data_IF_412929385968
#
_entry.id   IF_412929385968
#
_cell.length_a   1.000
_cell.length_b   1.000
_cell.length_c   1.000
_cell.angle_alpha   90.00
_cell.angle_beta   90.00
_cell.angle_gamma   90.00
#
_symmetry.space_group_name_H-M   'P 1'
#
loop_
_entity.id
_entity.type
_entity.pdbx_description
1 polymer ?
#
# COMPACT_ATOMS: atom_id res chain seq x y z
N UNK A 1 -11.17 6.86 4.55
CA UNK A 1 -10.45 6.91 3.48
C UNK A 1 -10.32 8.41 2.61
N UNK A 2 -9.09 8.35 2.25
CA UNK A 2 -9.14 9.55 1.58
C UNK A 2 -8.71 9.30 -0.36
N UNK A 3 -9.24 9.55 -1.27
CA UNK A 3 -9.09 9.60 -2.47
C UNK A 3 -7.73 10.47 -3.03
N UNK A 4 -6.71 9.68 -3.20
CA UNK A 4 -5.49 9.64 -3.96
C UNK A 4 -5.39 8.93 -5.45
N UNK A 5 -4.75 10.03 -6.15
CA UNK A 5 -4.83 9.35 -7.46
C UNK A 5 -3.05 9.50 -7.66
N UNK A 6 -2.63 8.50 -8.44
CA UNK A 6 -1.06 8.28 -8.89
C UNK A 6 -0.57 7.39 -10.53
N UNK A 7 -0.08 7.71 -11.04
CA UNK A 7 0.02 6.99 -12.17
C UNK A 7 1.10 6.42 -11.62
N UNK A 8 1.11 4.89 -12.29
CA UNK A 8 1.72 3.83 -12.20
C UNK A 8 2.28 3.27 -13.70
N UNK A 9 3.58 2.84 -13.64
CA UNK A 9 3.68 1.73 -15.17
C UNK A 9 2.40 0.80 -15.24
N UNK A 10 2.03 0.51 -16.57
CA UNK A 10 1.69 -0.60 -16.94
C UNK A 10 1.96 -2.08 -15.99
N UNK A 11 2.91 -2.78 -16.02
CA UNK A 11 3.67 -3.73 -15.75
C UNK A 11 2.84 -3.96 -13.92
N UNK A 12 2.68 -2.80 -13.29
CA UNK A 12 2.28 -2.96 -12.24
C UNK A 12 1.35 -2.91 -11.84
N UNK A 13 0.42 -2.29 -12.74
CA UNK A 13 -0.99 -2.20 -12.66
C UNK A 13 -1.34 -3.98 -12.90
N UNK A 14 -1.02 -4.51 -14.16
CA UNK A 14 -1.10 -5.70 -14.35
C UNK A 14 -1.10 -6.96 -13.17
N UNK A 15 0.33 -6.53 -12.58
CA UNK A 15 0.64 -7.41 -11.83
C UNK A 15 -0.35 -6.99 -10.29
N UNK A 16 -1.00 -5.98 -10.10
CA UNK A 16 -2.17 -5.58 -9.32
C UNK A 16 -3.29 -6.71 -9.09
N UNK A 17 -3.56 -6.70 -10.88
CA UNK A 17 -4.68 -7.23 -11.32
C UNK A 17 -4.56 -9.07 -11.11
N UNK A 18 -3.30 -9.33 -11.18
CA UNK A 18 -3.24 -11.09 -11.24
C UNK A 18 -3.29 -11.45 -9.52
N UNK A 19 -2.77 -10.24 -8.75
CA UNK A 19 -2.93 -10.26 -7.00
C UNK A 19 -4.39 -10.67 -6.91
N UNK A 20 -5.21 -9.74 -7.54
CA UNK A 20 -6.66 -9.82 -7.27
C UNK A 20 -7.48 -10.92 -8.26
N UNK A 21 -7.04 -11.42 -9.33
CA UNK A 21 -7.85 -12.28 -9.95
C UNK A 21 -7.62 -13.81 -9.58
N UNK A 22 -6.31 -13.81 -8.47
CA UNK A 22 -5.57 -14.95 -7.53
C UNK A 22 -6.28 -14.75 -6.42
N UNK A 23 -7.17 -14.41 -5.74
CA UNK A 23 -7.55 -14.12 -4.56
C UNK A 23 -6.87 -13.78 -3.69
N UNK A 24 -5.66 -13.48 -3.68
CA UNK A 24 -4.84 -12.91 -2.91
C UNK A 24 -5.30 -11.46 -1.68
N UNK A 25 -5.93 -10.63 -2.67
CA UNK A 25 -6.61 -9.42 -1.84
C UNK A 25 -7.73 -9.49 -2.80
N UNK A 26 -8.61 -8.74 -2.27
CA UNK A 26 -9.78 -8.67 -2.71
C UNK A 26 -10.16 -7.47 -3.58
N UNK A 27 -9.03 -6.22 -3.81
CA UNK A 27 -9.26 -5.46 -5.05
C UNK A 27 -7.58 -4.57 -4.96
N UNK A 28 -8.06 -4.25 -6.26
CA UNK A 28 -6.38 -3.21 -6.60
C UNK A 28 -5.97 -2.64 -5.63
N UNK A 29 -7.26 -1.75 -4.77
CA UNK A 29 -6.79 -0.33 -4.00
C UNK A 29 -6.41 -1.17 -3.10
N UNK A 30 -6.94 -2.15 -2.35
CA UNK A 30 -6.43 -3.07 -0.91
C UNK A 30 -4.93 -3.74 -0.90
N UNK A 31 -4.50 -4.24 -2.48
CA UNK A 31 -3.52 -4.30 -2.32
C UNK A 31 -1.93 -3.53 -2.46
N UNK A 32 -3.10 -2.01 -2.99
CA UNK A 32 -1.83 -1.01 -2.58
C UNK A 32 -1.86 -0.39 -1.27
N UNK A 33 -2.84 -0.08 -0.73
CA UNK A 33 -2.82 -0.24 0.96
C UNK A 33 -2.06 -0.61 1.53
N UNK A 34 -1.97 -2.11 1.38
CA UNK A 34 -1.08 -3.11 1.87
C UNK A 34 0.31 -3.08 1.54
N UNK A 35 0.66 -2.63 0.55
CA UNK A 35 2.10 -2.16 0.30
C UNK A 35 2.47 -1.27 0.34
N UNK A 36 1.01 -0.31 0.23
CA UNK A 36 2.19 1.07 1.18
C UNK A 36 2.05 1.48 2.50
N UNK A 37 1.26 0.56 3.47
CA UNK A 37 1.38 0.39 5.06
C UNK A 37 2.47 -0.40 5.54
N UNK A 38 3.14 -1.62 4.38
CA UNK A 38 4.11 -2.31 4.55
C UNK A 38 5.63 -1.42 4.52
N UNK A 39 5.55 -0.82 3.45
CA UNK A 39 6.65 -0.18 3.00
C UNK A 39 7.00 1.34 4.25
N UNK A 40 5.72 1.85 4.88
CA UNK A 40 5.79 2.59 6.20
C UNK A 40 5.97 2.22 7.41
N UNK A 41 5.69 1.13 7.48
CA UNK A 41 6.33 -0.06 8.81
C UNK A 41 7.61 -0.35 8.42
N UNK A 42 8.36 -0.45 7.17
CA UNK A 42 9.70 -0.90 7.19
C UNK A 42 10.05 0.63 7.03
N UNK A 43 10.04 1.29 6.57
CA UNK A 43 10.86 2.53 6.58
C UNK A 43 11.15 3.54 7.36
N UNK A 44 10.16 3.59 8.31
CA UNK A 44 9.37 4.78 10.01
C UNK A 44 9.74 3.81 10.98
N UNK A 45 9.94 2.47 11.00
CA UNK A 45 10.41 2.27 12.19
C UNK A 45 12.03 1.16 12.36
N UNK A 46 12.72 1.55 10.92
CA UNK A 46 14.15 1.55 10.85
C UNK A 46 14.76 3.02 11.17
N UNK A 47 13.66 4.61 10.94
CA UNK A 47 14.07 5.98 11.22
C UNK A 47 13.39 5.97 12.74
N UNK A 48 13.35 5.29 13.79
CA UNK A 48 13.03 6.11 14.97
C UNK A 48 12.23 7.31 15.12
N UNK A 49 11.17 7.01 13.63
CA UNK A 49 10.39 8.22 14.10
C UNK A 49 8.95 7.89 15.11
N UNK A 50 8.76 8.58 15.94
CA UNK A 50 7.73 8.29 16.97
C UNK A 50 6.75 7.58 17.10
N UNK A 51 6.13 6.31 16.95
CA UNK A 51 4.99 5.68 16.48
C UNK A 51 3.75 6.30 16.77
N UNK A 52 3.65 7.30 17.99
CA UNK A 52 2.70 7.71 18.48
C UNK A 52 1.83 8.99 17.34
N UNK A 53 2.76 9.26 16.03
CA UNK A 53 1.63 10.32 15.33
C UNK A 53 0.81 9.47 14.22
N UNK A 54 1.26 8.29 14.07
CA UNK A 54 1.17 7.91 12.76
C UNK A 54 -0.31 7.12 13.47
N UNK A 55 -0.35 6.36 14.04
CA UNK A 55 -1.72 5.87 14.55
C UNK A 55 -2.95 6.28 14.98
N UNK A 56 -2.73 7.97 15.39
CA UNK A 56 -3.79 8.86 15.04
C UNK A 56 -4.19 9.56 14.11
N UNK A 57 -3.58 9.25 13.20
CA UNK A 57 -4.45 9.61 11.74
C UNK A 57 -5.72 8.89 10.65
#
# INVERSE_FOLDING_TARGET
MKLVTVHLPEPYIEGLKRLVDMGRYPNKSEAIRVAVRDLLANELWRSGINRIYFMNA
#
